data_IF_440287685443
#
_entry.id   IF_440287685443
#
_cell.length_a   1.000
_cell.length_b   1.000
_cell.length_c   1.000
_cell.angle_alpha   90.00
_cell.angle_beta   90.00
_cell.angle_gamma   90.00
#
_symmetry.space_group_name_H-M   'P 1'
#
loop_
_entity.id
_entity.type
_entity.pdbx_description
1 polymer ?
#
# COMPACT_ATOMS: atom_id res chain seq x y z
N UNK A 1 -58.56 12.50 2.35
CA UNK A 1 -58.47 11.13 3.12
C UNK A 1 -57.87 10.29 2.31
N UNK A 2 -56.72 10.68 2.09
CA UNK A 2 -54.98 9.54 0.21
C UNK A 2 -54.76 8.53 1.27
N UNK A 3 -54.93 7.55 0.52
CA UNK A 3 -54.18 6.01 1.16
C UNK A 3 -54.75 5.14 -0.20
N UNK A 4 -54.08 4.78 -0.99
CA UNK A 4 -54.15 4.02 -2.19
C UNK A 4 -52.82 4.11 -2.75
N UNK A 5 -51.42 3.00 -3.22
CA UNK A 5 -51.05 2.00 -2.48
C UNK A 5 -49.95 1.34 -3.86
N UNK A 6 -48.79 1.53 -3.30
CA UNK A 6 -47.33 1.60 -4.21
C UNK A 6 -47.64 0.07 -4.35
N UNK A 7 -47.30 -0.24 -5.83
CA UNK A 7 -46.89 -1.38 -6.83
C UNK A 7 -45.95 -1.82 -6.64
N UNK A 8 -45.16 -2.63 -5.92
CA UNK A 8 -43.69 -3.10 -6.21
C UNK A 8 -43.83 -4.14 -6.99
N UNK A 9 -43.55 -3.65 -8.40
CA UNK A 9 -43.19 -5.07 -9.30
C UNK A 9 -41.65 -5.35 -9.06
N UNK A 10 -40.96 -6.52 -8.65
CA UNK A 10 -40.10 -6.96 -9.05
C UNK A 10 -39.98 -7.89 -10.07
N UNK A 11 -39.08 -8.39 -11.43
CA UNK A 11 -37.81 -8.96 -10.85
C UNK A 11 -36.89 -8.41 -12.28
N UNK A 12 -35.62 -9.86 -11.83
CA UNK A 12 -34.94 -10.15 -12.39
C UNK A 12 -34.03 -9.76 -13.53
N UNK A 13 -32.27 -9.78 -12.72
CA UNK A 13 -31.55 -9.80 -13.46
C UNK A 13 -30.58 -9.87 -12.58
N UNK A 14 -29.94 -11.20 -11.77
CA UNK A 14 -29.31 -12.24 -12.03
C UNK A 14 -27.88 -11.59 -13.28
N UNK A 15 -26.96 -11.06 -12.74
CA UNK A 15 -25.64 -11.28 -12.37
C UNK A 15 -24.95 -11.35 -11.43
N UNK A 16 -24.08 -12.32 -11.08
CA UNK A 16 -23.13 -12.48 -9.81
C UNK A 16 -22.17 -11.08 -9.96
N UNK A 17 -22.11 -10.31 -8.98
CA UNK A 17 -21.27 -9.59 -8.71
C UNK A 17 -20.34 -10.80 -7.52
N UNK A 18 -19.48 -11.03 -7.91
CA UNK A 18 -19.10 -11.63 -7.50
C UNK A 18 -17.71 -10.89 -6.72
N UNK A 19 -17.42 -10.71 -5.27
CA UNK A 19 -16.45 -9.63 -5.14
C UNK A 19 -15.47 -10.16 -5.23
N UNK A 20 -14.79 -9.58 -6.54
CA UNK A 20 -13.08 -9.87 -6.70
C UNK A 20 -12.51 -9.68 -5.47
N UNK A 21 -12.23 -10.50 -5.19
CA UNK A 21 -11.11 -10.54 -3.41
C UNK A 21 -9.87 -9.99 -3.95
N UNK A 22 -9.73 -8.81 -3.98
CA UNK A 22 -8.08 -8.00 -3.82
C UNK A 22 -7.43 -9.41 -3.79
N UNK A 23 -6.52 -9.88 -4.84
CA UNK A 23 -5.51 -10.36 -5.26
C UNK A 23 -4.24 -9.66 -4.17
N UNK A 24 -3.62 -10.35 -3.28
CA UNK A 24 -2.48 -9.55 -3.05
C UNK A 24 -1.41 -8.98 -3.86
N UNK A 25 -1.60 -7.59 -4.72
CA UNK A 25 -0.93 -7.80 -5.72
C UNK A 25 -0.18 -6.28 -5.21
N UNK A 26 1.33 -7.30 -4.89
CA UNK A 26 2.69 -6.46 -5.52
C UNK A 26 2.20 -5.24 -6.39
N UNK A 27 2.63 -4.20 -5.95
CA UNK A 27 2.55 -2.75 -6.74
C UNK A 27 3.56 -2.73 -7.70
N UNK A 28 3.38 -2.43 -9.16
CA UNK A 28 4.06 -2.83 -10.32
C UNK A 28 4.52 -1.53 -10.88
N UNK A 29 6.12 -1.30 -10.89
CA UNK A 29 6.78 -0.25 -11.51
C UNK A 29 7.55 -0.77 -12.67
N UNK A 30 7.22 0.36 -13.70
CA UNK A 30 7.50 0.42 -15.23
C UNK A 30 9.07 1.01 -15.32
N UNK A 31 10.18 -0.07 -15.19
CA UNK A 31 11.12 0.47 -15.96
C UNK A 31 11.49 0.95 -17.32
N UNK A 32 11.89 2.22 -17.88
CA UNK A 32 11.98 2.65 -19.23
C UNK A 32 13.51 3.47 -19.81
N UNK A 33 13.92 2.80 -19.40
CA UNK A 33 15.58 3.22 -19.40
C UNK A 33 16.26 2.11 -20.57
N UNK A 34 17.14 2.89 -21.59
CA UNK A 34 17.83 2.46 -23.13
C UNK A 34 19.33 1.04 -22.53
N UNK A 35 20.04 1.86 -21.63
CA UNK A 35 21.14 1.66 -20.93
C UNK A 35 20.80 0.47 -19.91
N UNK A 36 22.09 -1.00 -20.44
CA UNK A 36 21.43 -2.09 -19.46
C UNK A 36 22.11 -1.45 -18.18
N UNK A 37 23.24 -1.56 -18.19
CA UNK A 37 23.62 -1.31 -16.48
C UNK A 37 22.69 -0.75 -15.43
N UNK A 38 22.35 0.66 -16.40
CA UNK A 38 21.40 1.74 -15.26
C UNK A 38 19.97 1.15 -15.28
N UNK A 39 19.51 0.26 -16.21
CA UNK A 39 17.96 -0.68 -16.31
C UNK A 39 17.97 -1.37 -14.86
N UNK A 40 19.14 -2.16 -15.23
CA UNK A 40 19.26 -3.08 -14.05
C UNK A 40 19.65 -2.79 -12.51
N UNK A 41 20.19 -1.53 -12.81
CA UNK A 41 20.44 -0.97 -11.37
C UNK A 41 19.04 -0.96 -11.15
N UNK A 42 18.20 -0.41 -11.67
CA UNK A 42 16.88 0.00 -10.69
C UNK A 42 15.85 -0.72 -10.72
N UNK A 43 16.16 -2.17 -11.79
CA UNK A 43 15.07 -2.86 -11.31
C UNK A 43 15.46 -3.28 -9.97
N UNK A 44 17.00 -4.04 -9.75
CA UNK A 44 17.25 -4.80 -8.62
C UNK A 44 16.76 -3.69 -7.20
N UNK A 45 17.54 -2.50 -7.13
CA UNK A 45 17.14 -1.72 -6.42
C UNK A 45 15.48 -1.65 -5.68
N UNK A 46 14.64 -1.81 -6.98
CA UNK A 46 13.17 -1.76 -6.71
C UNK A 46 12.70 -2.84 -6.46
N UNK A 47 12.99 -4.15 -6.86
CA UNK A 47 13.20 -5.42 -6.39
C UNK A 47 13.09 -5.56 -4.78
N UNK A 48 14.21 -4.73 -4.63
CA UNK A 48 14.61 -5.20 -3.61
C UNK A 48 13.92 -4.15 -1.82
N UNK A 49 13.14 -3.47 -2.43
CA UNK A 49 12.12 -2.74 -1.81
C UNK A 49 11.00 -3.21 -1.39
N UNK A 50 10.80 -4.53 -2.49
CA UNK A 50 9.37 -5.44 -2.81
C UNK A 50 8.49 -4.82 -3.67
N UNK A 51 8.70 -3.85 -4.38
CA UNK A 51 8.00 -3.76 -5.85
C UNK A 51 8.08 -4.94 -7.01
N UNK A 52 6.88 -5.05 -7.94
CA UNK A 52 7.32 -6.04 -8.82
C UNK A 52 7.45 -5.64 -9.87
N UNK A 53 8.47 -5.52 -10.45
CA UNK A 53 9.51 -4.56 -11.71
C UNK A 53 9.06 -4.95 -13.34
N UNK A 54 8.60 -4.22 -14.13
CA UNK A 54 8.31 -4.69 -15.46
C UNK A 54 9.22 -3.60 -15.73
N UNK A 55 10.77 -4.51 -16.68
CA UNK A 55 12.07 -3.18 -17.12
C UNK A 55 11.74 -3.27 -18.81
N UNK A 56 11.89 -2.02 -19.79
CA UNK A 56 11.84 -2.09 -20.87
C UNK A 56 12.91 -1.02 -21.88
N UNK A 57 13.23 -1.35 -22.56
CA UNK A 57 14.80 -1.01 -23.02
C UNK A 57 13.83 0.41 -24.15
N UNK A 58 12.80 0.74 -24.42
CA UNK A 58 12.37 1.67 -25.30
C UNK A 58 10.69 1.71 -25.00
N UNK A 59 10.29 3.47 -25.81
CA UNK A 59 9.04 3.43 -25.69
C UNK A 59 8.18 2.48 -26.29
N UNK A 60 8.16 2.22 -27.29
CA UNK A 60 7.37 1.41 -28.39
C UNK A 60 6.85 0.14 -27.17
N UNK A 61 7.79 -0.32 -26.93
CA UNK A 61 7.28 -2.02 -25.87
C UNK A 61 6.91 -0.88 -24.21
N UNK A 62 7.56 0.19 -23.96
CA UNK A 62 6.79 0.57 -22.99
C UNK A 62 5.11 1.09 -23.04
N UNK A 63 4.42 1.57 -24.04
CA UNK A 63 3.25 2.01 -24.69
C UNK A 63 2.48 0.24 -24.71
N UNK A 64 3.39 -0.76 -25.14
CA UNK A 64 2.85 -2.26 -24.93
C UNK A 64 2.41 -2.40 -23.43
N UNK A 65 3.65 -2.69 -22.59
CA UNK A 65 3.01 -2.84 -21.14
C UNK A 65 2.13 -2.18 -20.59
N UNK A 66 2.10 -0.68 -21.31
CA UNK A 66 1.26 0.21 -20.39
C UNK A 66 -0.58 0.05 -21.04
N UNK A 67 -0.26 -0.49 -22.04
CA UNK A 67 -1.96 -1.41 -22.89
C UNK A 67 -1.85 -2.51 -21.89
N UNK A 68 -1.37 -3.20 -21.67
CA UNK A 68 -1.63 -4.59 -21.30
C UNK A 68 -1.41 -5.03 -19.85
N UNK A 69 -0.75 -4.24 -18.91
CA UNK A 69 -0.36 -4.55 -17.46
C UNK A 69 -0.93 -3.00 -16.81
N UNK A 70 -1.42 -3.12 -15.19
CA UNK A 70 -1.60 -2.36 -14.70
C UNK A 70 -0.25 -1.94 -13.83
N UNK A 71 0.22 -0.31 -14.06
CA UNK A 71 1.03 -0.33 -13.81
C UNK A 71 0.61 0.73 -13.06
N UNK A 72 1.63 0.94 -11.41
CA UNK A 72 1.31 1.70 -10.35
C UNK A 72 2.15 3.21 -10.21
N UNK A 73 3.70 2.64 -11.49
CA UNK A 73 4.32 3.80 -11.31
C UNK A 73 5.41 3.81 -12.20
N UNK A 74 5.68 4.80 -13.15
CA UNK A 74 7.09 4.90 -14.40
C UNK A 74 7.87 5.55 -13.83
N UNK A 75 9.46 5.21 -13.73
CA UNK A 75 10.66 5.73 -14.23
C UNK A 75 10.81 5.64 -15.45
N UNK A 76 11.17 6.78 -16.13
CA UNK A 76 11.45 6.95 -17.80
C UNK A 76 12.92 7.83 -17.94
N UNK A 77 13.50 7.26 -18.57
CA UNK A 77 14.68 8.07 -19.54
C UNK A 77 13.89 8.86 -20.65
N UNK A 78 14.69 9.88 -20.57
CA UNK A 78 13.98 10.84 -21.91
C UNK A 78 14.89 10.81 -22.84
N UNK A 79 16.43 10.09 -22.93
CA UNK A 79 16.92 9.57 -23.86
C UNK A 79 17.22 8.26 -24.63
N UNK A 80 15.85 8.36 -24.56
CA UNK A 80 15.92 6.77 -25.41
C UNK A 80 15.88 6.64 -27.15
N UNK A 81 16.43 5.65 -27.14
CA UNK A 81 15.98 5.46 -28.98
C UNK A 81 14.99 5.66 -29.89
N UNK A 82 14.74 5.86 -30.84
CA UNK A 82 13.33 6.16 -31.35
C UNK A 82 12.25 7.10 -30.99
N UNK A 83 11.43 6.24 -29.95
CA UNK A 83 10.64 6.97 -29.09
C UNK A 83 10.80 7.77 -28.26
N UNK A 84 11.48 9.26 -28.54
CA UNK A 84 11.52 9.86 -27.11
C UNK A 84 10.73 9.62 -26.06
N UNK A 85 11.26 9.78 -24.97
CA UNK A 85 10.55 9.81 -23.38
C UNK A 85 9.32 10.78 -23.60
N UNK A 86 10.38 11.89 -23.81
CA UNK A 86 8.98 13.50 -24.32
C UNK A 86 7.84 13.21 -24.85
N UNK A 87 8.06 12.20 -25.91
CA UNK A 87 6.66 11.75 -27.26
C UNK A 87 6.08 11.14 -26.38
N UNK A 88 6.85 9.78 -25.38
CA UNK A 88 5.73 8.86 -24.91
C UNK A 88 4.86 9.66 -23.79
N UNK A 89 5.91 10.04 -23.31
CA UNK A 89 5.11 11.44 -22.09
C UNK A 89 3.56 11.95 -23.03
N UNK A 90 3.94 12.62 -24.16
CA UNK A 90 2.45 12.99 -24.61
C UNK A 90 1.93 12.01 -25.20
N UNK A 91 2.14 10.74 -25.29
CA UNK A 91 1.12 9.62 -25.58
C UNK A 91 0.33 9.52 -24.96
N UNK A 92 1.13 9.71 -23.86
CA UNK A 92 0.14 8.98 -22.07
C UNK A 92 -0.82 9.99 -21.99
N UNK A 93 0.04 11.07 -21.90
CA UNK A 93 -1.34 12.32 -21.72
C UNK A 93 -2.31 12.27 -22.55
N UNK A 94 -2.42 11.83 -23.46
CA UNK A 94 -3.85 11.78 -25.20
C UNK A 94 -4.60 10.21 -24.32
N UNK A 95 -3.90 9.61 -23.59
CA UNK A 95 -4.93 8.26 -23.67
C UNK A 95 -6.28 8.85 -22.52
N UNK A 96 -6.90 8.01 -21.99
CA UNK A 96 -8.46 8.07 -21.77
C UNK A 96 -7.80 7.24 -20.53
N UNK A 97 -8.05 7.31 -18.86
CA UNK A 97 -7.66 6.98 -18.02
C UNK A 97 -6.73 7.40 -16.84
N UNK A 98 -6.54 6.64 -16.12
CA UNK A 98 -5.70 7.48 -14.82
C UNK A 98 -3.98 6.69 -15.11
N UNK A 99 -3.62 8.36 -15.53
CA UNK A 99 -1.93 8.28 -15.33
C UNK A 99 -1.24 7.51 -14.69
N UNK A 100 -0.38 6.65 -14.45
CA UNK A 100 0.84 5.99 -13.01
C UNK A 100 1.43 7.38 -13.41
N UNK A 101 1.55 7.73 -12.03
CA UNK A 101 3.19 8.69 -11.61
C UNK A 101 4.13 8.37 -12.23
N UNK A 102 4.50 9.75 -13.14
CA UNK A 102 6.04 9.35 -13.83
C UNK A 102 6.83 9.88 -12.85
N UNK A 103 7.95 9.24 -12.80
CA UNK A 103 9.54 9.36 -12.61
C UNK A 103 10.33 9.72 -13.68
N UNK A 104 10.77 10.99 -13.82
CA UNK A 104 12.00 11.08 -14.62
C UNK A 104 13.62 11.11 -14.90
N UNK A 105 14.28 9.90 -15.01
CA UNK A 105 15.71 9.84 -14.98
C UNK A 105 16.12 9.72 -15.79
N UNK A 106 17.07 11.35 -16.51
CA UNK A 106 17.58 11.78 -17.52
C UNK A 106 19.05 12.67 -17.40
N UNK A 107 19.61 12.74 -18.28
CA UNK A 107 20.84 13.14 -18.35
C UNK A 107 20.12 14.55 -19.12
N UNK A 108 19.57 14.26 -19.79
CA UNK A 108 18.74 15.58 -20.51
C UNK A 108 18.72 16.89 -19.79
N UNK A 109 18.88 18.16 -20.15
CA UNK A 109 19.00 19.32 -19.40
C UNK A 109 19.07 20.49 -20.65
N UNK A 110 18.16 21.45 -20.68
CA UNK A 110 17.02 21.74 -19.63
C UNK A 110 15.92 20.33 -20.12
N UNK A 111 15.25 20.44 -18.97
CA UNK A 111 14.05 19.52 -19.09
C UNK A 111 12.47 20.11 -19.93
N UNK A 112 12.06 19.70 -21.01
CA UNK A 112 10.92 21.04 -21.42
C UNK A 112 9.78 20.77 -20.53
N UNK A 113 9.25 21.79 -20.75
CA UNK A 113 7.98 22.97 -19.81
C UNK A 113 6.81 21.44 -19.64
N UNK A 114 6.62 21.18 -20.93
CA UNK A 114 5.71 19.71 -21.30
C UNK A 114 5.93 18.76 -20.24
N UNK A 115 7.57 18.24 -20.07
CA UNK A 115 7.69 16.77 -19.18
C UNK A 115 7.67 17.75 -17.84
N UNK A 116 7.96 18.43 -17.61
CA UNK A 116 7.98 18.48 -15.98
C UNK A 116 6.32 19.10 -15.50
N UNK A 117 5.27 18.97 -16.58
CA UNK A 117 4.06 19.72 -16.08
C UNK A 117 3.66 17.70 -15.85
N UNK A 118 4.26 16.86 -16.42
CA UNK A 118 3.97 15.42 -16.48
C UNK A 118 4.57 14.22 -15.07
N UNK A 119 5.53 15.08 -15.21
CA UNK A 119 6.63 13.84 -14.25
C UNK A 119 6.37 14.62 -12.68
N UNK A 120 6.15 13.39 -11.92
CA UNK A 120 5.90 14.49 -10.15
C UNK A 120 7.46 14.30 -9.55
N UNK A 121 8.56 13.95 -10.67
CA UNK A 121 9.83 13.92 -9.95
C UNK A 121 11.14 14.01 -11.12
N UNK A 122 11.36 14.77 -11.23
CA UNK A 122 12.92 15.10 -12.33
C UNK A 122 14.18 14.76 -11.67
N UNK A 123 14.65 13.47 -11.87
CA UNK A 123 16.02 13.05 -11.34
C UNK A 123 17.36 13.02 -11.98
N UNK A 124 18.47 13.55 -12.21
CA UNK A 124 19.13 13.89 -13.13
C UNK A 124 20.53 12.91 -12.93
N UNK A 125 20.79 12.68 -13.99
CA UNK A 125 22.22 11.38 -14.01
C UNK A 125 23.21 12.66 -14.17
N UNK A 126 24.16 11.56 -13.30
CA UNK A 126 24.60 10.82 -11.99
C UNK A 126 23.52 11.73 -10.47
N UNK A 127 22.73 10.10 -10.16
CA UNK A 127 21.74 10.18 -9.28
C UNK A 127 22.17 9.34 -8.03
N UNK A 128 21.97 9.71 -6.88
CA UNK A 128 21.66 9.02 -5.76
C UNK A 128 20.64 8.13 -5.62
N UNK A 129 20.92 6.72 -5.45
CA UNK A 129 19.92 5.64 -5.14
C UNK A 129 19.00 6.09 -4.32
N UNK A 130 19.35 6.79 -2.56
CA UNK A 130 18.52 6.82 -2.19
C UNK A 130 17.55 8.19 -2.38
N UNK A 131 17.95 9.10 -2.90
CA UNK A 131 16.99 10.07 -4.06
C UNK A 131 15.78 9.51 -4.47
N UNK A 132 16.48 8.82 -5.35
CA UNK A 132 15.10 8.07 -6.20
C UNK A 132 14.16 7.19 -5.70
N UNK A 133 15.22 6.19 -4.55
CA UNK A 133 14.02 5.38 -4.15
C UNK A 133 13.26 6.19 -2.93
N UNK A 134 13.40 7.83 -2.43
CA UNK A 134 12.57 8.33 -1.28
C UNK A 134 11.30 8.76 -2.32
N UNK A 135 11.66 9.24 -3.65
CA UNK A 135 10.63 9.76 -4.26
C UNK A 135 9.64 8.57 -5.33
N UNK A 136 10.17 7.41 -4.84
CA UNK A 136 9.06 6.26 -5.32
C UNK A 136 8.75 6.16 -4.27
N UNK A 137 9.43 6.05 -2.84
CA UNK A 137 7.94 5.68 -1.99
C UNK A 137 7.45 6.64 -1.35
N UNK A 138 7.45 8.10 -1.82
CA UNK A 138 6.76 9.18 -1.51
C UNK A 138 5.48 9.22 -2.90
N UNK A 139 5.94 8.71 -3.72
CA UNK A 139 4.79 8.29 -4.48
C UNK A 139 4.05 7.09 -4.78
N UNK A 140 4.48 5.76 -4.84
CA UNK A 140 4.04 4.57 -4.08
C UNK A 140 4.38 4.22 -3.04
N UNK A 141 4.24 4.32 -1.93
CA UNK A 141 4.13 4.33 -0.60
C UNK A 141 4.06 2.20 -0.93
N UNK A 142 4.62 1.58 0.53
CA UNK A 142 4.78 0.29 0.66
C UNK A 142 3.61 0.30 0.96
N UNK A 143 3.21 -0.30 0.12
CA UNK A 143 1.04 -1.02 0.26
C UNK A 143 1.61 -1.87 1.54
N UNK A 144 1.70 -1.71 2.98
CA UNK A 144 1.52 -3.01 3.91
C UNK A 144 0.34 -3.64 3.49
N UNK A 145 -0.28 -4.42 2.58
CA UNK A 145 -0.93 -4.66 1.94
C UNK A 145 -2.29 -5.40 2.99
N UNK A 146 -2.49 -5.17 4.65
CA UNK A 146 -2.93 -6.07 5.26
C UNK A 146 -3.13 -5.90 6.60
N UNK A 147 -2.01 -5.41 7.53
CA UNK A 147 -2.05 -4.78 8.87
C UNK A 147 -3.11 -4.13 9.13
N UNK A 148 -3.09 -3.28 8.17
CA UNK A 148 -4.32 -1.82 9.08
C UNK A 148 -6.12 -2.45 8.36
N UNK A 149 -6.03 -2.89 7.35
CA UNK A 149 -7.19 -3.40 6.87
C UNK A 149 -7.81 -4.35 7.54
N UNK A 150 -6.71 -5.32 7.97
CA UNK A 150 -7.34 -6.75 9.05
C UNK A 150 -7.33 -5.87 10.64
N UNK A 151 -6.78 -5.23 11.08
CA UNK A 151 -7.66 -4.79 12.33
C UNK A 151 -8.29 -3.57 12.37
N UNK A 152 -8.75 -2.67 11.30
CA UNK A 152 -9.92 -1.90 11.20
C UNK A 152 -11.24 -2.92 11.06
N UNK A 153 -10.89 -4.12 10.00
CA UNK A 153 -11.99 -5.12 10.37
C UNK A 153 -12.34 -6.39 11.81
N UNK A 154 -10.96 -6.57 12.23
CA UNK A 154 -10.89 -7.34 13.42
C UNK A 154 -11.99 -6.36 14.54
N UNK A 155 -11.47 -5.18 14.35
CA UNK A 155 -12.33 -3.65 15.59
C UNK A 155 -13.91 -3.97 15.00
N UNK A 156 -14.10 -3.76 13.61
CA UNK A 156 -15.23 -3.87 13.25
C UNK A 156 -15.79 -4.97 14.08
N UNK A 157 -16.04 -6.38 13.41
CA UNK A 157 -16.13 -7.42 13.60
C UNK A 157 -16.47 -7.39 15.77
N UNK A 158 -15.68 -7.07 16.14
CA UNK A 158 -15.73 -7.36 17.94
C UNK A 158 -16.96 -6.18 18.48
N UNK A 159 -16.80 -4.94 17.60
CA UNK A 159 -17.89 -4.01 18.27
C UNK A 159 -19.32 -4.40 17.68
N UNK A 160 -18.95 -5.66 16.63
CA UNK A 160 -20.46 -6.23 15.97
C UNK A 160 -20.79 -7.09 17.45
N UNK A 161 -20.24 -8.10 17.82
CA UNK A 161 -20.28 -9.24 18.94
C UNK A 161 -20.82 -8.75 19.70
N UNK A 162 -20.02 -7.29 20.41
CA UNK A 162 -20.52 -6.71 21.55
C UNK A 162 -21.66 -5.84 21.51
N UNK A 163 -22.19 -5.20 20.69
CA UNK A 163 -23.90 -4.92 20.44
C UNK A 163 -24.79 -6.40 20.29
N UNK A 164 -24.33 -7.55 20.17
CA UNK A 164 -25.58 -8.50 19.67
C UNK A 164 -25.62 -9.30 20.89
N UNK A 165 -24.60 -9.10 21.98
CA UNK A 165 -24.59 -9.80 23.36
C UNK A 165 -25.47 -8.73 24.24
N UNK A 166 -25.86 -7.60 23.87
CA UNK A 166 -26.35 -6.32 24.82
C UNK A 166 -27.88 -6.43 24.75
N UNK A 167 -28.71 -7.41 24.43
CA UNK A 167 -29.86 -7.05 23.62
C UNK A 167 -31.38 -7.92 24.77
N UNK A 168 -31.30 -9.11 25.21
CA UNK A 168 -31.84 -9.81 25.63
C UNK A 168 -31.47 -9.91 27.37
N UNK A 169 -31.32 -8.80 28.39
CA UNK A 169 -31.84 -8.09 29.22
C UNK A 169 -32.88 -7.85 29.85
N UNK A 170 -33.69 -7.64 29.51
CA UNK A 170 -35.31 -7.21 30.00
C UNK A 170 -35.83 -8.40 30.80
N UNK A 171 -35.79 -8.48 32.07
CA UNK A 171 -36.63 -9.68 32.99
C UNK A 171 -37.66 -8.73 33.27
N UNK A 172 -39.02 -9.13 33.19
CA UNK A 172 -40.04 -8.96 33.79
C UNK A 172 -39.96 -9.31 35.19
N UNK A 173 -40.45 -8.35 36.19
CA UNK A 173 -40.31 -8.69 37.74
C UNK A 173 -41.61 -9.83 38.03
N UNK A 174 -41.98 -10.91 38.02
CA UNK A 174 -42.75 -11.66 38.71
C UNK A 174 -42.36 -12.34 40.30
N UNK A 175 -42.27 -11.65 41.13
CA UNK A 175 -42.50 -12.66 42.23
C UNK A 175 -43.88 -13.22 42.81
N UNK A 176 -43.79 -13.93 43.79
CA UNK A 176 -43.42 -14.05 44.82
C UNK A 176 -43.52 -15.40 45.61
N UNK A 177 -42.66 -15.46 46.94
CA UNK A 177 -42.63 -16.35 48.06
C UNK A 177 -42.13 -17.43 47.91
N UNK A 178 -40.92 -17.80 49.05
CA UNK A 178 -40.96 -18.85 49.63
C UNK A 178 -39.62 -19.29 50.68
N UNK A 179 -39.78 -18.60 52.01
CA UNK A 179 -38.48 -18.77 52.98
C UNK A 179 -37.63 -19.83 52.71
N UNK A 180 -36.68 -19.40 53.09
CA UNK A 180 -36.07 -19.99 53.98
C UNK A 180 -34.36 -20.35 54.16
N UNK A 181 -33.65 -19.14 55.00
CA UNK A 181 -32.55 -18.84 55.66
C UNK A 181 -32.08 -19.97 56.66
N UNK A 182 -30.56 -20.09 57.29
CA UNK A 182 -29.64 -19.57 56.63
C UNK A 182 -28.74 -20.96 56.71
N UNK A 183 -26.96 -20.75 56.78
CA UNK A 183 -25.98 -20.91 57.57
C UNK A 183 -24.60 -21.32 57.43
N UNK A 184 -24.12 -19.96 57.11
CA UNK A 184 -22.47 -19.25 57.90
C UNK A 184 -21.36 -20.30 57.25
N UNK A 185 -20.71 -19.53 56.48
CA UNK A 185 -19.37 -20.04 56.78
C UNK A 185 -18.38 -19.31 55.45
N UNK A 186 -17.71 -18.39 55.56
CA UNK A 186 -16.12 -18.55 56.16
C UNK A 186 -15.72 -19.26 55.17
N UNK A 187 -14.27 -18.68 54.56
CA UNK A 187 -13.28 -17.51 55.10
C UNK A 187 -13.05 -17.33 53.37
N UNK A 188 -11.97 -16.20 53.16
CA UNK A 188 -10.46 -15.85 52.89
C UNK A 188 -9.86 -15.69 52.22
N UNK A 189 -9.32 -14.72 51.90
CA UNK A 189 -7.70 -14.67 51.41
C UNK A 189 -7.23 -15.35 49.81
N UNK A 190 -5.91 -14.84 49.47
CA UNK A 190 -5.50 -13.26 49.50
C UNK A 190 -4.27 -13.81 47.98
N UNK A 191 -3.70 -12.74 47.80
CA UNK A 191 -2.29 -12.61 47.23
C UNK A 191 -2.05 -13.28 45.63
N UNK A 192 -1.50 -12.08 44.94
CA UNK A 192 -0.27 -11.78 44.38
C UNK A 192 0.14 -13.02 43.46
N UNK A 193 0.81 -12.49 42.33
CA UNK A 193 2.16 -11.90 42.47
C UNK A 193 2.84 -11.56 41.04
N UNK A 194 2.94 -10.49 40.46
CA UNK A 194 4.35 -9.88 40.12
C UNK A 194 5.12 -10.51 39.42
N UNK A 195 5.99 -10.22 38.25
CA UNK A 195 7.07 -10.74 37.45
C UNK A 195 7.26 -10.66 36.36
N UNK A 196 7.59 -9.50 35.47
CA UNK A 196 8.68 -8.80 35.68
C UNK A 196 9.97 -9.68 34.87
N UNK A 197 10.59 -9.65 33.80
CA UNK A 197 11.27 -9.88 33.62
C UNK A 197 11.72 -9.37 32.11
N UNK A 198 12.19 -8.25 31.51
CA UNK A 198 13.12 -7.82 31.36
C UNK A 198 14.57 -8.44 30.87
N UNK A 199 15.01 -8.25 29.72
CA UNK A 199 16.30 -8.72 29.56
C UNK A 199 17.04 -7.98 28.46
N UNK A 200 17.26 -6.63 28.17
CA UNK A 200 18.78 -6.03 28.18
C UNK A 200 19.73 -6.83 27.07
N UNK A 201 20.13 -5.22 25.74
CA UNK A 201 20.65 -5.24 25.30
C UNK A 201 22.05 -5.46 25.30
N UNK A 202 22.77 -5.90 23.96
CA UNK A 202 24.34 -5.47 23.69
C UNK A 202 24.92 -4.86 22.45
N UNK A 203 25.35 -4.19 22.80
CA UNK A 203 26.01 -3.20 21.49
C UNK A 203 27.54 -3.64 21.40
N UNK A 204 28.04 -2.79 20.20
CA UNK A 204 29.61 -2.85 20.06
C UNK A 204 29.80 -3.65 18.84
N UNK A 205 30.66 -3.63 18.09
CA UNK A 205 32.00 -3.11 17.70
C UNK A 205 32.20 -1.92 16.45
N UNK A 206 33.03 -0.98 16.89
CA UNK A 206 33.75 0.23 16.17
C UNK A 206 35.11 -1.01 15.73
N UNK A 207 35.31 -0.14 14.71
CA UNK A 207 36.90 -0.55 13.96
C UNK A 207 37.14 0.79 13.46
N UNK A 208 38.21 0.86 13.52
CA UNK A 208 38.84 3.15 13.26
C UNK A 208 39.64 2.37 11.94
N UNK A 209 40.21 3.46 11.32
CA UNK A 209 41.85 3.86 11.02
C UNK A 209 42.40 2.94 9.69
N UNK A 210 42.23 3.48 8.88
CA UNK A 210 43.81 3.98 8.18
C UNK A 210 43.69 5.58 7.38
N UNK A 211 44.97 6.32 7.44
CA UNK A 211 44.79 7.40 6.92
C UNK A 211 46.35 7.50 6.26
N UNK A 212 46.22 7.80 4.94
CA UNK A 212 47.72 7.79 4.06
C UNK A 212 46.73 8.14 2.84
N UNK A 213 46.95 9.67 2.26
CA UNK A 213 48.04 10.36 2.33
C UNK A 213 49.28 10.37 1.43
N UNK A 214 48.93 10.78 0.08
CA UNK A 214 50.26 11.24 -0.73
C UNK A 214 49.86 12.32 -2.42
N UNK A 215 50.39 13.18 -2.55
CA UNK A 215 50.76 13.71 -3.22
C UNK A 215 49.75 15.06 -3.84
#
# INVERSE_FOLDING_TARGET
MVAAGIVIALPMACLQEEPTMPTSETPVVLVIEDDPPVRGLLSDVLEGEGYEVVAVHDGSTALQVIASLQVDLITLDLDLPGLSGSDLLEVLRRRKGKIPPVIVVTSTKPVLRRTRQMAQLVVNKPFDIDELLQGVLDLLPRRLPRAEARLREMVARADEHQRAHGADAETEPGAPTGELQPKRGAAETSRSVSGLSRLRRRPKSRRRFTDDGTS
#
